data_IF_976464826672
#
_entry.id   IF_976464826672
#
_cell.length_a   1.000
_cell.length_b   1.000
_cell.length_c   1.000
_cell.angle_alpha   90.00
_cell.angle_beta   90.00
_cell.angle_gamma   90.00
#
_symmetry.space_group_name_H-M   'P 1'
#
loop_
_entity.id
_entity.type
_entity.pdbx_description
1 polymer ?
#
# COMPACT_ATOMS: atom_id res chain seq x y z
N UNK A 1 1.35 8.54 6.08
CA UNK A 1 1.50 7.46 5.72
C UNK A 1 3.25 6.84 6.13
N UNK A 2 4.25 7.74 6.34
CA UNK A 2 5.11 8.05 6.76
C UNK A 2 5.46 7.05 8.47
N UNK A 3 4.48 7.83 9.51
CA UNK A 3 4.21 7.40 10.62
C UNK A 3 3.45 5.78 11.34
N UNK A 4 2.80 5.30 10.11
CA UNK A 4 2.06 4.26 10.14
C UNK A 4 3.21 2.99 9.82
N UNK A 5 4.26 3.31 8.49
CA UNK A 5 5.17 2.13 8.38
C UNK A 5 6.03 2.03 9.34
N UNK A 6 6.83 3.59 10.36
CA UNK A 6 7.59 2.77 11.07
C UNK A 6 7.07 3.02 12.49
N UNK A 7 5.94 3.15 12.83
CA UNK A 7 5.28 2.48 14.13
C UNK A 7 4.80 0.58 13.79
N UNK A 8 4.61 0.36 12.63
CA UNK A 8 4.39 -0.87 12.44
C UNK A 8 6.13 -1.57 12.29
N UNK A 9 7.13 -0.93 12.50
CA UNK A 9 8.52 -1.52 11.96
C UNK A 9 8.96 -1.87 11.10
N UNK A 10 8.05 -1.62 9.49
CA UNK A 10 8.51 -1.43 8.17
C UNK A 10 9.60 -0.68 7.74
N UNK A 11 10.68 -1.27 7.35
CA UNK A 11 11.55 -0.94 6.17
C UNK A 11 11.16 -0.18 5.18
N UNK A 12 11.31 1.03 4.88
CA UNK A 12 10.88 1.68 3.56
C UNK A 12 11.44 2.90 3.34
N UNK A 13 11.92 3.25 2.36
CA UNK A 13 12.60 4.22 1.64
C UNK A 13 11.45 5.20 1.09
N UNK A 14 12.53 6.31 1.22
CA UNK A 14 11.40 7.43 1.00
C UNK A 14 12.24 8.09 0.21
N UNK A 15 11.50 8.49 -1.06
CA UNK A 15 11.74 8.84 -2.18
C UNK A 15 10.81 10.22 -2.55
N UNK A 16 11.70 11.12 -2.75
CA UNK A 16 11.03 12.61 -3.05
C UNK A 16 10.97 12.72 -4.70
N UNK A 17 9.76 12.71 -5.54
CA UNK A 17 9.80 12.72 -6.48
C UNK A 17 9.66 13.87 -7.21
N UNK A 18 9.90 15.09 -6.85
CA UNK A 18 10.58 16.50 -7.11
C UNK A 18 11.62 16.20 -7.27
N UNK A 19 12.80 15.86 -6.41
CA UNK A 19 14.51 15.55 -6.49
C UNK A 19 14.75 14.56 -7.28
N UNK A 20 13.92 13.10 -7.52
CA UNK A 20 14.20 12.09 -7.70
C UNK A 20 13.48 11.41 -9.10
N UNK A 21 13.92 12.66 -10.22
CA UNK A 21 13.63 12.52 -11.44
C UNK A 21 13.45 11.23 -12.39
N UNK A 22 13.85 10.00 -11.54
CA UNK A 22 13.69 8.54 -11.82
C UNK A 22 12.18 7.88 -11.31
N UNK A 23 12.22 8.64 -9.91
CA UNK A 23 10.72 8.19 -9.45
C UNK A 23 9.34 8.93 -10.31
N UNK A 24 9.99 10.18 -10.26
CA UNK A 24 9.32 10.82 -11.46
C UNK A 24 8.75 10.18 -12.55
N UNK A 25 9.90 9.77 -13.69
CA UNK A 25 9.65 8.89 -14.86
C UNK A 25 8.46 8.02 -14.65
N UNK A 26 9.03 7.10 -13.50
CA UNK A 26 8.16 5.94 -13.46
C UNK A 26 6.70 6.11 -13.33
N UNK A 27 6.59 7.48 -12.62
CA UNK A 27 5.07 7.66 -12.26
C UNK A 27 4.11 8.44 -13.52
N UNK A 28 5.04 9.15 -14.23
CA UNK A 28 4.71 9.35 -15.69
C UNK A 28 4.43 8.47 -16.91
N UNK A 29 5.09 7.29 -16.62
CA UNK A 29 4.98 5.60 -17.50
C UNK A 29 3.59 4.80 -17.00
N UNK A 30 3.36 4.96 -15.54
CA UNK A 30 2.15 4.44 -14.86
C UNK A 30 1.14 5.23 -15.48
N UNK A 31 1.11 6.56 -16.04
CA UNK A 31 -0.42 7.43 -15.61
C UNK A 31 -0.12 7.91 -14.83
N UNK A 32 0.35 8.32 -13.79
CA UNK A 32 0.05 8.45 -12.77
C UNK A 32 0.58 9.90 -11.63
N UNK A 33 -0.89 10.78 -12.14
CA UNK A 33 -0.24 12.22 -11.50
C UNK A 33 -0.30 12.37 -10.25
N UNK A 34 -0.83 11.53 -9.32
CA UNK A 34 -1.10 11.98 -7.68
C UNK A 34 -0.32 11.26 -6.93
N UNK A 35 -0.02 12.08 -6.04
CA UNK A 35 0.79 11.69 -4.85
C UNK A 35 -0.18 11.40 -3.48
N UNK A 36 -0.34 10.81 -2.35
CA UNK A 36 1.31 9.58 -2.54
C UNK A 36 1.36 8.48 -3.33
N UNK A 37 2.18 7.55 -3.69
CA UNK A 37 2.42 6.31 -4.46
C UNK A 37 3.36 5.60 -3.74
N UNK A 38 3.10 4.24 -3.39
CA UNK A 38 4.27 3.19 -2.21
C UNK A 38 3.70 2.17 -3.32
N UNK A 39 5.02 1.73 -3.98
CA UNK A 39 6.16 0.12 -4.60
C UNK A 39 6.24 -0.53 -3.56
N UNK A 40 5.28 -1.15 -3.59
CA UNK A 40 5.84 -2.90 -2.81
C UNK A 40 6.45 -3.90 -3.89
N UNK A 41 7.47 -4.11 -3.81
CA UNK A 41 8.20 -4.78 -4.38
C UNK A 41 7.76 -4.86 -6.45
N UNK A 42 6.95 -5.36 -7.17
CA UNK A 42 6.51 -5.04 -8.59
C UNK A 42 5.09 -4.56 -8.53
N UNK A 43 4.37 -4.38 -7.43
CA UNK A 43 3.21 -3.76 -7.35
C UNK A 43 3.73 -2.18 -7.22
N UNK A 44 2.74 -1.91 -7.14
CA UNK A 44 2.33 -0.14 -7.15
C UNK A 44 0.61 0.05 -6.83
N UNK A 45 0.89 0.87 -5.90
CA UNK A 45 -0.54 1.47 -5.31
C UNK A 45 -0.27 2.81 -5.10
N UNK A 46 -1.52 3.82 -6.19
CA UNK A 46 -1.28 4.54 -6.08
C UNK A 46 -2.84 5.31 -5.33
N UNK A 47 -2.07 6.35 -4.30
CA UNK A 47 -2.66 7.24 -3.19
C UNK A 47 -2.68 6.18 -2.01
N UNK A 48 -3.72 6.81 -1.14
CA UNK A 48 -3.50 5.75 1.01
C UNK A 48 -4.55 4.29 0.56
N UNK A 49 -4.42 3.53 0.48
CA UNK A 49 -4.64 2.57 0.08
C UNK A 49 -4.61 1.52 1.18
N UNK A 50 -5.24 1.55 2.48
CA UNK A 50 -5.31 0.56 3.44
C UNK A 50 -4.90 -0.54 3.43
N UNK A 51 -6.23 -1.25 2.67
CA UNK A 51 -6.41 -2.75 2.01
C UNK A 51 -5.26 -3.18 1.21
N UNK A 52 -4.99 -2.77 0.03
CA UNK A 52 -4.19 -3.26 -0.73
C UNK A 52 -2.93 -2.65 0.30
N UNK A 53 -2.40 -2.08 1.02
CA UNK A 53 -0.70 -1.76 1.39
C UNK A 53 -1.31 -3.02 2.41
N UNK A 54 -1.87 -3.65 3.69
CA UNK A 54 -2.33 -4.34 4.12
C UNK A 54 -1.47 -5.68 3.89
N UNK A 55 -2.60 -5.97 2.21
CA UNK A 55 -2.33 -7.49 1.93
C UNK A 55 -1.20 -7.46 1.04
N UNK A 56 -0.04 -6.18 0.94
CA UNK A 56 0.92 -6.18 -0.31
C UNK A 56 2.33 -6.68 1.37
N UNK A 57 1.87 -5.58 2.21
CA UNK A 57 2.96 -5.80 3.55
C UNK A 57 2.50 -6.86 4.20
N UNK A 58 1.78 -7.95 4.26
CA UNK A 58 1.47 -9.23 4.68
C UNK A 58 0.93 -8.99 6.04
N UNK A 59 0.41 -7.32 6.34
CA UNK A 59 -0.18 -7.29 7.70
C UNK A 59 -1.79 -7.80 7.26
N UNK A 60 -2.02 -8.58 8.28
CA UNK A 60 -3.49 -9.60 8.29
C UNK A 60 -4.58 -8.74 7.53
N UNK A 61 -5.21 -9.54 7.18
CA UNK A 61 -6.48 -9.07 6.08
C UNK A 61 -7.85 -8.05 7.04
N UNK A 62 -8.63 -8.03 6.24
CA UNK A 62 -10.26 -7.59 6.68
C UNK A 62 -10.61 -8.82 7.51
N UNK A 63 -11.62 -8.48 8.58
CA UNK A 63 -11.82 -9.23 9.55
C UNK A 63 -12.51 -10.53 8.62
N UNK A 64 -12.17 -12.09 9.49
CA UNK A 64 -12.74 -13.12 8.65
C UNK A 64 -14.44 -12.88 8.81
N UNK A 65 -14.55 -13.47 7.79
CA UNK A 65 -16.77 -13.03 7.54
C UNK A 65 -17.13 -14.19 8.56
N UNK A 66 -17.25 -14.06 9.87
CA UNK A 66 -18.22 -14.68 10.80
C UNK A 66 -19.28 -14.69 10.45
N UNK A 67 -19.46 -14.93 9.04
CA UNK A 67 -20.98 -15.33 8.73
C UNK A 67 -21.86 -16.68 9.49
N UNK A 68 -22.88 -16.92 10.25
CA UNK A 68 -23.00 -17.61 11.69
C UNK A 68 -22.79 -18.82 10.90
N UNK A 69 -22.31 -20.11 11.42
CA UNK A 69 -22.86 -21.43 10.74
C UNK A 69 -24.07 -22.14 10.61
N UNK A 70 -24.99 -22.41 10.04
CA UNK A 70 -26.21 -22.66 9.89
C UNK A 70 -26.55 -23.35 10.98
N UNK A 71 -27.82 -22.66 11.80
CA UNK A 71 -28.46 -23.30 12.48
C UNK A 71 -29.48 -23.53 12.38
N UNK A 72 -29.80 -25.07 13.07
CA UNK A 72 -31.12 -25.69 13.38
C UNK A 72 -31.44 -26.89 12.09
N UNK A 73 -31.29 -28.01 12.70
CA UNK A 73 -32.15 -29.47 11.87
C UNK A 73 -32.03 -30.08 13.19
#
# INVERSE_FOLDING_TARGET
>A
MKGFLSENGIAYVERDVMEDAVALRELEELGVMTTPVVRVGDEVVVGFDRARLSALLGMDPPPRQAGPCCGGG
#
